data_IF_471617483564
#
_entry.id   IF_471617483564
#
_cell.length_a   1.000
_cell.length_b   1.000
_cell.length_c   1.000
_cell.angle_alpha   90.00
_cell.angle_beta   90.00
_cell.angle_gamma   90.00
#
_symmetry.space_group_name_H-M   'P 1'
#
loop_
_entity.id
_entity.type
_entity.pdbx_description
1 polymer ?
#
# COMPACT_ATOMS: atom_id res chain seq x y z
N UNK A 1 -3.22 -25.11 19.18
CA UNK A 1 -1.81 -23.59 17.94
C UNK A 1 -0.71 -23.49 19.56
N UNK A 2 -1.70 -22.42 20.74
CA UNK A 2 -0.98 -21.97 21.43
C UNK A 2 0.30 -23.06 22.27
N UNK A 3 -0.83 -24.33 22.56
CA UNK A 3 -0.15 -25.26 23.44
C UNK A 3 0.32 -26.48 22.48
N UNK A 4 0.16 -26.23 21.32
CA UNK A 4 0.83 -27.46 20.59
C UNK A 4 2.50 -27.04 20.40
N UNK A 5 2.58 -25.44 20.02
CA UNK A 5 3.64 -25.03 19.81
C UNK A 5 4.20 -25.34 21.19
N UNK A 6 4.41 -24.90 22.33
CA UNK A 6 5.04 -25.16 23.41
C UNK A 6 5.73 -26.53 23.62
N UNK A 7 4.84 -27.32 23.19
CA UNK A 7 5.46 -28.88 23.32
C UNK A 7 6.86 -29.29 22.22
N UNK A 8 7.09 -27.86 21.41
CA UNK A 8 8.22 -28.23 20.43
C UNK A 8 9.44 -27.80 20.92
N UNK A 9 9.79 -27.54 21.85
CA UNK A 9 10.90 -26.89 22.53
C UNK A 9 11.32 -27.95 23.13
N UNK A 10 11.57 -29.45 23.36
CA UNK A 10 12.68 -30.61 22.88
C UNK A 10 12.49 -31.35 22.29
N UNK A 11 13.72 -32.21 21.98
CA UNK A 11 14.26 -33.41 21.24
C UNK A 11 14.15 -32.82 19.88
N UNK A 12 15.54 -33.04 19.62
CA UNK A 12 16.15 -33.08 18.65
C UNK A 12 15.76 -33.00 16.59
N UNK A 13 16.94 -32.44 15.79
CA UNK A 13 16.93 -32.61 14.77
C UNK A 13 16.19 -32.22 13.78
N UNK A 14 17.07 -31.46 12.80
CA UNK A 14 16.78 -30.52 11.62
C UNK A 14 16.58 -31.00 10.95
N UNK A 15 15.47 -32.31 10.77
CA UNK A 15 14.84 -32.75 10.18
C UNK A 15 12.95 -32.58 10.02
N UNK A 16 12.66 -32.11 11.18
CA UNK A 16 11.33 -31.66 11.58
C UNK A 16 11.34 -30.82 10.82
N UNK A 17 11.78 -29.14 10.66
CA UNK A 17 11.60 -28.42 10.51
C UNK A 17 10.87 -28.50 8.64
N UNK A 18 11.42 -28.83 7.76
CA UNK A 18 10.73 -29.45 6.83
C UNK A 18 9.33 -29.96 6.48
N UNK A 19 9.26 -30.75 7.78
CA UNK A 19 7.69 -30.94 7.64
C UNK A 19 6.39 -30.37 8.27
N UNK A 20 7.26 -29.07 9.44
CA UNK A 20 6.19 -27.85 9.76
C UNK A 20 6.31 -26.96 8.89
N UNK A 21 7.20 -26.59 8.01
CA UNK A 21 6.91 -25.97 6.55
C UNK A 21 6.31 -26.21 5.79
N UNK A 22 5.95 -27.64 5.50
CA UNK A 22 4.66 -28.03 4.73
C UNK A 22 3.40 -28.01 5.22
N UNK A 23 3.61 -28.29 6.52
CA UNK A 23 2.05 -28.44 7.44
C UNK A 23 2.14 -26.44 6.87
N UNK A 24 2.50 -25.78 7.45
CA UNK A 24 2.47 -24.51 7.50
C UNK A 24 1.46 -24.02 5.94
N UNK A 25 2.67 -24.08 5.36
CA UNK A 25 2.01 -24.01 3.83
C UNK A 25 0.91 -24.72 3.19
N UNK A 26 0.70 -25.74 3.45
CA UNK A 26 -0.85 -26.55 3.05
C UNK A 26 -1.57 -26.03 4.04
N UNK A 27 -1.79 -25.06 5.21
CA UNK A 27 -2.76 -24.48 5.81
C UNK A 27 -2.80 -23.44 5.42
N UNK A 28 -2.06 -22.35 4.99
CA UNK A 28 -2.33 -21.21 4.84
C UNK A 28 -2.57 -21.01 3.28
N UNK A 29 -2.34 -22.04 2.52
CA UNK A 29 -3.38 -22.00 0.83
C UNK A 29 -4.84 -22.79 1.33
N UNK A 30 -4.73 -23.42 2.05
CA UNK A 30 -6.30 -23.85 2.31
C UNK A 30 -7.22 -23.29 2.67
N UNK A 31 -7.02 -22.09 3.70
CA UNK A 31 -7.73 -20.73 4.24
C UNK A 31 -7.73 -19.94 2.94
N UNK A 32 -6.94 -19.63 1.79
CA UNK A 32 -7.25 -18.88 0.36
C UNK A 32 -6.32 -17.46 0.92
N UNK A 33 -5.45 -18.09 1.48
CA UNK A 33 -4.02 -16.16 1.58
C UNK A 33 -2.94 -17.01 0.94
N UNK A 34 -2.72 -15.78 0.17
CA UNK A 34 -0.89 -15.92 -0.70
C UNK A 34 -0.09 -15.25 0.02
N UNK A 35 -0.07 -15.74 1.11
CA UNK A 35 1.24 -15.44 2.24
C UNK A 35 2.42 -16.10 2.06
N UNK A 36 3.70 -15.12 1.93
CA UNK A 36 4.72 -15.68 1.92
C UNK A 36 5.52 -16.03 3.12
N UNK A 37 5.94 -17.36 3.66
CA UNK A 37 6.56 -17.59 5.24
C UNK A 37 8.13 -17.46 4.92
N UNK A 38 9.25 -16.15 5.37
CA UNK A 38 10.40 -15.94 5.27
C UNK A 38 10.67 -16.33 6.46
N UNK A 39 12.02 -17.79 6.44
CA UNK A 39 12.39 -18.14 7.69
C UNK A 39 14.02 -17.82 7.66
N UNK A 40 14.84 -17.17 8.18
CA UNK A 40 15.70 -16.41 8.83
C UNK A 40 16.42 -17.54 9.44
N UNK A 41 17.50 -17.44 8.98
CA UNK A 41 18.60 -18.81 9.89
C UNK A 41 19.28 -17.94 10.82
N UNK A 42 18.73 -17.51 11.87
CA UNK A 42 18.97 -17.29 13.37
C UNK A 42 18.30 -17.45 14.10
N UNK A 43 18.68 -17.60 15.06
CA UNK A 43 17.64 -18.46 16.19
C UNK A 43 16.45 -17.18 16.57
N UNK A 44 15.13 -17.47 16.96
CA UNK A 44 14.16 -16.94 17.50
C UNK A 44 13.53 -15.49 17.20
N UNK A 45 12.38 -15.52 16.47
CA UNK A 45 11.27 -15.16 16.27
C UNK A 45 10.32 -15.23 15.01
N UNK A 46 9.30 -16.42 14.90
CA UNK A 46 8.69 -16.20 13.56
C UNK A 46 8.00 -14.79 13.72
N UNK A 47 8.47 -14.06 12.70
CA UNK A 47 7.54 -12.63 12.71
C UNK A 47 6.93 -12.51 11.33
N UNK A 48 5.36 -12.90 11.69
CA UNK A 48 4.41 -12.80 10.32
C UNK A 48 4.48 -10.95 9.68
N UNK A 49 5.55 -11.02 9.05
CA UNK A 49 5.63 -9.81 8.53
C UNK A 49 4.63 -10.02 7.20
N UNK A 50 3.60 -9.26 6.80
CA UNK A 50 3.19 -9.56 5.65
C UNK A 50 3.99 -8.44 4.63
N UNK A 51 4.62 -9.34 4.26
CA UNK A 51 6.17 -8.74 3.17
C UNK A 51 5.45 -8.55 1.78
N UNK A 52 5.65 -7.43 1.60
CA UNK A 52 5.64 -6.63 0.47
C UNK A 52 6.21 -7.70 -0.72
N UNK A 53 5.59 -8.23 -1.78
CA UNK A 53 6.25 -9.00 -3.08
C UNK A 53 7.04 -7.86 -3.76
N UNK A 54 8.14 -7.73 -3.63
CA UNK A 54 9.02 -6.76 -4.38
C UNK A 54 8.30 -7.37 -6.02
N UNK A 55 8.47 -6.41 -6.58
CA UNK A 55 8.62 -6.58 -8.22
C UNK A 55 9.59 -7.02 -8.94
N UNK A 56 9.80 -8.15 -9.65
CA UNK A 56 11.12 -8.48 -10.18
C UNK A 56 11.41 -7.20 -10.75
N UNK A 57 10.68 -6.92 -11.60
CA UNK A 57 11.18 -5.59 -12.64
C UNK A 57 10.01 -4.43 -12.46
N UNK A 58 10.56 -3.09 -12.64
CA UNK A 58 9.62 -2.23 -12.62
C UNK A 58 9.25 -2.20 -13.71
N UNK A 59 8.10 -1.40 -13.90
CA UNK A 59 7.11 -1.58 -14.73
C UNK A 59 7.67 -0.54 -16.36
N UNK A 60 7.85 -1.23 -17.26
CA UNK A 60 8.40 0.26 -18.44
C UNK A 60 7.51 1.28 -18.55
N UNK A 61 7.87 2.50 -18.88
CA UNK A 61 6.94 3.41 -19.55
C UNK A 61 5.87 3.15 -20.79
N UNK A 62 6.43 2.01 -21.77
CA UNK A 62 5.40 1.04 -22.58
C UNK A 62 4.66 0.28 -21.37
N UNK A 63 4.98 0.09 -20.74
CA UNK A 63 4.20 -1.43 -20.09
C UNK A 63 2.95 -0.57 -18.93
N UNK A 64 3.55 0.38 -18.47
CA UNK A 64 2.13 1.65 -17.73
C UNK A 64 1.12 2.54 -19.33
N UNK A 65 1.75 2.26 -20.05
CA UNK A 65 1.25 2.73 -21.55
C UNK A 65 -0.04 1.96 -21.89
N UNK A 66 0.45 0.94 -21.97
CA UNK A 66 -0.29 -0.59 -22.42
C UNK A 66 -1.47 -1.19 -21.55
N UNK A 67 -1.08 -0.89 -20.01
CA UNK A 67 -2.10 -1.04 -19.11
C UNK A 67 -2.94 -0.12 -18.86
N UNK A 68 -2.58 1.36 -18.95
CA UNK A 68 -3.99 2.35 -18.43
C UNK A 68 -4.17 2.85 -20.11
N UNK A 69 -3.81 2.82 -21.07
CA UNK A 69 -3.96 3.99 -21.82
C UNK A 69 -3.35 5.52 -21.85
N UNK A 70 -2.94 5.59 -22.74
CA UNK A 70 -2.11 7.07 -23.41
C UNK A 70 -2.56 8.14 -22.25
N UNK A 71 -4.02 8.50 -21.87
CA UNK A 71 -4.46 9.91 -21.42
C UNK A 71 -4.10 9.21 -19.49
N UNK A 72 -4.56 8.18 -19.61
CA UNK A 72 -4.65 7.70 -18.04
C UNK A 72 -3.08 7.58 -17.48
N UNK A 73 -2.20 7.33 -18.60
CA UNK A 73 -0.57 7.17 -17.82
C UNK A 73 -0.32 8.97 -18.06
N UNK A 74 -0.98 9.66 -18.77
CA UNK A 74 -0.39 11.04 -18.40
C UNK A 74 -1.26 11.78 -16.88
N UNK A 75 -2.37 11.37 -16.83
CA UNK A 75 -2.55 11.94 -15.68
C UNK A 75 -1.95 10.88 -14.24
N UNK A 76 -1.50 9.45 -14.72
CA UNK A 76 -0.56 9.31 -13.67
C UNK A 76 1.04 10.25 -13.48
N UNK A 77 1.19 10.31 -14.56
CA UNK A 77 2.58 10.79 -14.63
C UNK A 77 2.14 12.54 -13.78
N UNK A 78 1.61 13.48 -14.22
CA UNK A 78 1.31 14.47 -13.76
C UNK A 78 0.58 14.07 -12.53
N UNK A 79 0.22 13.53 -12.08
CA UNK A 79 0.41 13.44 -10.58
C UNK A 79 1.31 12.98 -9.58
N UNK A 80 2.20 12.06 -9.94
CA UNK A 80 3.28 11.84 -9.58
C UNK A 80 4.60 12.88 -9.33
N UNK A 81 4.38 14.09 -10.61
CA UNK A 81 5.37 14.75 -10.41
C UNK A 81 4.55 16.05 -9.61
N UNK A 82 3.41 16.21 -9.17
CA UNK A 82 2.58 17.07 -8.18
C UNK A 82 3.05 16.82 -7.37
N UNK A 83 2.96 15.51 -6.75
CA UNK A 83 3.66 15.01 -5.32
C UNK A 83 5.51 15.22 -5.19
N UNK A 84 6.13 14.79 -6.28
CA UNK A 84 7.42 15.24 -6.15
C UNK A 84 7.96 16.73 -6.31
N UNK A 85 7.08 17.13 -6.67
CA UNK A 85 6.86 19.10 -6.39
C UNK A 85 6.99 19.04 -5.38
N UNK A 86 5.96 18.72 -4.34
CA UNK A 86 6.07 19.08 -2.90
C UNK A 86 6.67 18.69 -2.08
N UNK A 87 7.11 17.08 -2.63
CA UNK A 87 7.37 15.68 -1.42
C UNK A 87 9.49 15.46 -2.22
N UNK A 88 9.79 15.34 -0.86
CA UNK A 88 10.93 14.70 -1.19
C UNK A 88 10.96 13.29 -0.42
N UNK A 89 10.40 11.76 -1.34
CA UNK A 89 10.18 10.76 -0.88
C UNK A 89 10.85 9.38 -1.38
N UNK A 90 11.51 8.53 -0.64
CA UNK A 90 11.66 6.87 -1.05
C UNK A 90 10.21 6.58 -1.60
N UNK A 91 10.30 6.23 -3.23
CA UNK A 91 9.41 5.60 -3.92
C UNK A 91 9.81 3.99 -4.10
N UNK A 92 8.64 3.23 -4.02
CA UNK A 92 8.30 1.86 -3.95
C UNK A 92 7.57 0.87 -5.10
N UNK A 93 8.13 -0.01 -5.94
CA UNK A 93 6.93 -0.47 -6.88
C UNK A 93 6.47 -2.02 -6.12
N UNK A 94 5.58 -1.99 -6.27
CA UNK A 94 4.96 -3.59 -5.64
C UNK A 94 4.31 -3.77 -6.59
N UNK A 95 3.31 -5.38 -6.01
CA UNK A 95 2.48 -6.26 -6.76
C UNK A 95 1.42 -5.28 -6.11
N UNK A 96 0.36 -5.03 -6.76
CA UNK A 96 -1.22 -4.64 -6.39
C UNK A 96 -2.32 -5.10 -5.75
N UNK A 97 -1.74 -6.12 -5.28
CA UNK A 97 -2.52 -7.21 -4.76
C UNK A 97 -3.78 -7.98 -5.78
N UNK A 98 -4.76 -8.41 -5.16
CA UNK A 98 -5.81 -8.78 -5.59
C UNK A 98 -6.48 -7.89 -6.90
N UNK A 99 -6.79 -6.70 -6.56
CA UNK A 99 -7.94 -5.63 -7.41
C UNK A 99 -6.89 -4.91 -8.62
N UNK A 100 -5.58 -4.62 -8.02
CA UNK A 100 -4.57 -3.65 -8.96
C UNK A 100 -3.38 -4.57 -9.69
N UNK A 101 -2.74 -4.11 -10.73
CA UNK A 101 -1.55 -4.85 -11.29
C UNK A 101 -0.07 -4.28 -10.85
N UNK A 102 -0.29 -2.68 -10.28
CA UNK A 102 0.74 -2.12 -9.74
C UNK A 102 0.47 -1.82 -8.31
N UNK A 103 1.48 -0.84 -7.66
CA UNK A 103 1.27 -0.02 -6.41
C UNK A 103 2.70 0.55 -6.51
N UNK A 104 2.69 1.89 -6.40
CA UNK A 104 3.82 2.76 -6.24
C UNK A 104 3.28 3.52 -5.11
N UNK A 105 4.26 3.39 -4.24
CA UNK A 105 4.10 4.11 -2.60
C UNK A 105 5.61 4.88 -2.66
N UNK A 106 4.61 6.12 -2.21
CA UNK A 106 5.95 7.40 -1.15
C UNK A 106 5.45 6.74 0.08
N UNK A 107 6.85 7.03 0.55
CA UNK A 107 7.49 6.85 1.86
C UNK A 107 8.29 7.46 2.17
N UNK A 108 8.13 7.94 3.90
CA UNK A 108 9.77 8.43 4.62
C UNK A 108 9.11 7.83 6.11
N UNK A 109 10.59 7.37 6.45
CA UNK A 109 10.64 7.23 7.84
C UNK A 109 10.09 6.44 8.42
N UNK A 110 9.65 5.25 7.82
CA UNK A 110 8.22 4.07 7.89
C UNK A 110 7.20 3.85 7.74
N UNK A 111 6.87 5.58 7.51
CA UNK A 111 5.50 5.73 7.46
C UNK A 111 5.01 6.62 5.40
N UNK A 112 4.16 5.46 5.22
CA UNK A 112 3.48 5.95 3.61
C UNK A 112 2.85 7.27 3.68
N UNK A 113 2.88 8.11 2.90
CA UNK A 113 2.54 9.38 2.16
C UNK A 113 1.17 9.18 1.55
N UNK A 114 1.43 8.48 0.72
CA UNK A 114 0.73 7.63 -0.65
C UNK A 114 0.28 6.47 -1.22
N UNK A 115 0.01 6.03 -1.90
CA UNK A 115 0.10 4.97 -3.02
C UNK A 115 -1.14 5.24 -4.44
N UNK A 116 0.09 5.13 -5.25
CA UNK A 116 -1.11 5.17 -6.66
C UNK A 116 -1.22 3.56 -7.06
N UNK A 117 -2.22 3.44 -7.64
CA UNK A 117 -2.27 1.55 -7.93
C UNK A 117 -2.81 1.88 -9.66
N UNK A 118 -2.28 0.92 -10.17
CA UNK A 118 -2.42 0.89 -11.48
C UNK A 118 -3.50 -0.42 -11.93
N UNK A 119 -4.22 -0.60 -12.64
CA UNK A 119 -4.85 -1.64 -13.67
C UNK A 119 -5.48 -1.15 -15.06
N UNK A 120 -6.22 -2.45 -15.20
CA UNK A 120 -6.43 -1.48 -16.91
C UNK A 120 -7.33 -0.70 -16.74
N UNK A 121 -7.11 0.18 -17.90
CA UNK A 121 -7.66 1.35 -18.14
C UNK A 121 -8.16 1.91 -17.06
N UNK A 122 -7.36 2.39 -15.51
CA UNK A 122 -7.92 2.90 -14.11
C UNK A 122 -6.42 2.79 -13.45
N UNK A 123 -6.54 4.47 -13.22
CA UNK A 123 -5.37 4.99 -11.97
C UNK A 123 -6.52 4.67 -10.60
N UNK A 124 -5.40 3.89 -9.52
CA UNK A 124 -6.10 4.30 -8.18
C UNK A 124 -5.00 5.25 -7.39
N UNK A 125 -5.53 6.26 -6.34
CA UNK A 125 -4.62 7.09 -5.88
C UNK A 125 -4.97 6.91 -4.18
N UNK A 126 -4.54 6.02 -3.23
CA UNK A 126 -4.64 6.24 -1.65
C UNK A 126 -4.38 6.49 -0.91
N UNK A 127 -4.87 7.19 -0.31
CA UNK A 127 -4.48 8.10 1.37
C UNK A 127 -5.17 7.50 2.16
N UNK A 128 -4.44 7.14 3.08
CA UNK A 128 -5.15 6.38 4.77
C UNK A 128 -4.73 7.44 5.98
N UNK A 129 -5.88 8.01 6.13
CA UNK A 129 -5.86 8.82 7.34
C UNK A 129 -6.02 8.27 8.85
N UNK A 130 -4.95 8.29 9.93
CA UNK A 130 -5.02 8.15 11.31
C UNK A 130 -6.01 8.82 12.14
N UNK A 131 -6.26 8.43 13.21
CA UNK A 131 -7.11 9.24 14.13
C UNK A 131 -6.97 10.88 13.79
N UNK A 132 -5.82 11.30 14.40
CA UNK A 132 -5.04 12.33 14.38
C UNK A 132 -5.14 13.46 12.94
N UNK A 133 -5.37 12.55 11.72
CA UNK A 133 -5.18 13.33 10.51
C UNK A 133 -6.40 13.63 10.00
N UNK A 134 -7.57 12.87 10.64
CA UNK A 134 -8.69 12.73 10.02
C UNK A 134 -9.30 13.65 10.55
N UNK A 135 -8.80 14.48 12.24
CA UNK A 135 -9.36 15.47 12.53
C UNK A 135 -8.86 16.53 11.84
N UNK A 136 -7.48 16.83 11.35
CA UNK A 136 -7.12 17.66 10.58
C UNK A 136 -8.02 17.97 9.31
N UNK A 137 -8.12 16.77 8.67
CA UNK A 137 -9.35 16.46 7.55
C UNK A 137 -10.51 17.49 8.06
N UNK A 138 -11.17 17.54 8.68
CA UNK A 138 -12.37 18.35 9.22
C UNK A 138 -11.70 19.84 9.27
N UNK A 139 -11.02 20.33 9.52
CA UNK A 139 -10.43 21.75 9.34
C UNK A 139 -10.08 22.19 8.30
N UNK A 140 -9.75 21.50 6.95
CA UNK A 140 -9.70 21.80 5.82
C UNK A 140 -11.05 21.30 4.65
N UNK A 141 -12.14 20.96 5.24
CA UNK A 141 -12.85 20.09 4.77
C UNK A 141 -13.46 21.35 3.86
N UNK A 142 -13.98 22.23 4.68
CA UNK A 142 -14.37 23.50 3.70
C UNK A 142 -13.65 23.80 2.44
N UNK A 143 -12.33 24.00 2.00
CA UNK A 143 -11.77 24.40 1.12
C UNK A 143 -11.51 23.27 0.22
N UNK A 144 -12.25 21.44 -0.01
CA UNK A 144 -12.21 20.47 -0.86
C UNK A 144 -13.22 20.56 -1.35
N UNK A 145 -13.20 19.64 -2.85
CA UNK A 145 -14.45 20.06 -3.37
C UNK A 145 -15.20 18.79 -3.38
N UNK A 146 -16.64 19.06 -3.22
CA UNK A 146 -17.42 17.72 -2.75
C UNK A 146 -17.34 16.31 -3.04
N UNK A 147 -16.84 16.50 -4.33
CA UNK A 147 -16.39 15.15 -4.61
C UNK A 147 -15.46 14.22 -3.70
N UNK A 148 -14.14 15.28 -3.61
CA UNK A 148 -13.30 14.63 -2.38
C UNK A 148 -14.06 14.78 -1.15
N UNK A 149 -14.66 15.55 -0.78
CA UNK A 149 -15.24 15.21 0.57
C UNK A 149 -16.36 13.64 0.12
N UNK A 150 -17.42 13.38 -0.67
CA UNK A 150 -18.04 12.76 -0.76
C UNK A 150 -16.98 11.38 -0.77
N UNK A 151 -16.29 10.93 -1.14
CA UNK A 151 -15.17 9.71 -1.33
C UNK A 151 -14.58 9.39 -0.27
N UNK A 152 -14.38 10.32 0.97
CA UNK A 152 -14.03 10.63 1.97
C UNK A 152 -15.21 9.83 2.73
N UNK A 153 -16.29 10.92 2.91
CA UNK A 153 -17.19 10.26 3.67
C UNK A 153 -17.35 8.78 3.83
N UNK A 154 -18.02 8.26 2.52
CA UNK A 154 -18.18 6.92 1.85
C UNK A 154 -17.17 5.95 2.45
N UNK A 155 -15.53 6.28 2.56
CA UNK A 155 -14.24 5.30 2.38
C UNK A 155 -14.34 4.57 3.90
N UNK A 156 -14.33 3.36 3.72
CA UNK A 156 -14.33 2.62 4.78
C UNK A 156 -13.43 2.71 6.11
N UNK A 157 -13.28 2.70 7.63
CA UNK A 157 -12.41 2.97 8.30
C UNK A 157 -12.05 1.90 8.93
N UNK A 158 -10.86 1.46 9.10
CA UNK A 158 -10.47 0.23 9.19
C UNK A 158 -9.38 0.56 10.60
N UNK A 159 -9.05 -0.46 11.26
CA UNK A 159 -7.73 -0.56 12.60
C UNK A 159 -6.68 0.26 12.53
N UNK A 160 -6.38 0.85 11.25
CA UNK A 160 -5.23 1.51 11.46
C UNK A 160 -5.45 2.86 10.70
N UNK A 161 -6.66 3.34 10.08
CA UNK A 161 -6.75 4.76 9.88
C UNK A 161 -8.57 4.32 8.49
N UNK A 162 -8.88 5.41 8.38
CA UNK A 162 -9.77 5.17 7.01
C UNK A 162 -8.68 5.14 5.61
N UNK A 163 -9.36 4.55 5.03
CA UNK A 163 -8.55 4.15 3.68
C UNK A 163 -9.59 5.03 2.84
N UNK A 164 -8.99 5.68 2.34
CA UNK A 164 -9.74 6.98 0.89
C UNK A 164 -9.03 6.36 -0.86
N UNK A 165 -9.57 5.33 -1.02
CA UNK A 165 -9.35 5.36 -2.94
C UNK A 165 -9.89 6.18 -3.75
N UNK A 166 -9.43 7.27 -4.27
CA UNK A 166 -10.04 8.12 -5.49
C UNK A 166 -9.28 6.89 -6.91
N UNK A 167 -10.34 7.25 -7.72
CA UNK A 167 -9.78 7.00 -9.27
C UNK A 167 -9.98 8.37 -9.99
N UNK A 168 -8.30 8.80 -10.24
CA UNK A 168 -8.30 10.03 -11.09
C UNK A 168 -8.38 9.92 -12.86
N UNK A 169 -9.62 10.32 -13.21
CA UNK A 169 -9.68 10.38 -14.96
C UNK A 169 -8.85 11.07 -15.35
N UNK A 170 -9.06 12.49 -14.50
CA UNK A 170 -7.99 13.91 -14.93
C UNK A 170 -7.93 14.22 -13.77
N UNK A 171 -7.36 15.98 -14.00
CA UNK A 171 -5.91 16.64 -13.23
C UNK A 171 -7.08 17.51 -12.02
N UNK A 172 -8.76 17.51 -12.15
CA UNK A 172 -9.35 18.64 -11.70
C UNK A 172 -9.04 18.17 -10.19
N UNK A 173 -8.98 17.30 -9.41
CA UNK A 173 -8.80 16.74 -8.23
C UNK A 173 -7.07 17.08 -7.51
N UNK A 174 -6.57 17.11 -8.23
CA UNK A 174 -5.31 16.93 -7.81
C UNK A 174 -5.00 18.53 -6.81
N UNK A 175 -5.14 19.78 -6.60
CA UNK A 175 -5.25 20.54 -5.87
C UNK A 175 -5.44 20.26 -4.06
N UNK A 176 -6.68 19.28 -4.43
CA UNK A 176 -7.84 18.92 -2.84
C UNK A 176 -6.75 16.97 -3.00
N UNK A 177 -6.24 16.32 -3.77
CA UNK A 177 -5.22 15.71 -3.37
C UNK A 177 -4.07 16.34 -2.51
N UNK A 178 -3.22 17.02 -3.27
CA UNK A 178 -2.42 17.82 -2.55
C UNK A 178 -2.79 18.19 -1.00
N UNK A 179 -3.52 18.98 -0.42
CA UNK A 179 -4.09 19.83 0.44
C UNK A 179 -4.17 18.67 1.40
N UNK A 180 -5.10 17.62 0.74
CA UNK A 180 -4.78 15.85 1.62
C UNK A 180 -3.33 15.54 2.30
N UNK A 181 -2.65 15.53 1.25
CA UNK A 181 -1.49 14.89 1.35
C UNK A 181 -0.79 16.02 2.43
N UNK A 182 -0.96 17.27 2.26
CA UNK A 182 -0.30 18.47 3.72
C UNK A 182 -0.75 18.18 4.53
N UNK A 183 -2.01 17.73 5.05
CA UNK A 183 -2.32 17.57 6.46
C UNK A 183 -2.46 16.19 6.65
N UNK A 184 -1.75 14.99 6.28
CA UNK A 184 -0.92 13.41 6.24
C UNK A 184 0.47 14.30 6.94
N UNK A 185 1.20 15.15 6.07
CA UNK A 185 2.87 15.25 6.23
C UNK A 185 2.83 16.79 5.30
N UNK A 186 2.94 17.33 6.05
CA UNK A 186 4.10 18.71 5.61
C UNK A 186 5.30 18.55 4.84
N UNK A 187 4.63 19.15 3.19
CA UNK A 187 5.73 19.34 2.42
C UNK A 187 6.87 19.56 2.66
N UNK A 188 7.80 18.86 2.34
CA UNK A 188 9.62 19.08 2.38
C UNK A 188 9.96 19.25 1.41
N UNK A 189 9.76 20.05 0.03
CA UNK A 189 10.70 20.67 -0.73
C UNK A 189 10.28 22.21 -0.10
N UNK A 190 11.40 22.70 -1.13
CA UNK A 190 11.17 24.44 -0.78
C UNK A 190 10.96 25.42 -2.26
#
# INVERSE_FOLDING_TARGET
MKKELEKLEFAEGYSKIGELKEGLEKFLISCGNNMTVCYTYSNKLIEIYGGDIMLENIPSQSTMTELLGQPLFEVWQELCSAIDEKYEMERLWNTGGKNWTYEYKYRRGGKTLCSLYAKSNCVGFMIIFGKDERAKFEDIRDTLSAAVCRQYDEAQTYHDGKWVMFEPANTSEFDDYIKMLAVKRKPNKK
#
